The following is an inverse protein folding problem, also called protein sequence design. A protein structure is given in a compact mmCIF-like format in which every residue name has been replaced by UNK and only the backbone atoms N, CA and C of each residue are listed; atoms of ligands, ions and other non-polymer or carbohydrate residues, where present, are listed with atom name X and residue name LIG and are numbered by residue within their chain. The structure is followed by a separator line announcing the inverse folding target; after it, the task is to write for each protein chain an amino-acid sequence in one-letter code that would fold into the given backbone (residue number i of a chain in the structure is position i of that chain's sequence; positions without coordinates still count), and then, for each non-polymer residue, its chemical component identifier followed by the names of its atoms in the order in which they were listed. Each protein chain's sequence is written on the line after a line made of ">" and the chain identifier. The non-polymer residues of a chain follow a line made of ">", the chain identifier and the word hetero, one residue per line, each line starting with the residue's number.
data_IF_148910379679
#
_entry.id   IF_148910379679
#
_cell.length_a   1.000
_cell.length_b   1.000
_cell.length_c   1.000
_cell.angle_alpha   90.00
_cell.angle_beta   90.00
_cell.angle_gamma   90.00
#
_symmetry.space_group_name_H-M   'P 1'
#
loop_
_entity.id
_entity.type
_entity.pdbx_description
1 polymer ?
#
# COMPACT_ATOMS: atom_id res chain seq x y z
N UNK A 1 85.65 -3.57 26.18
CA UNK A 1 84.75 -4.19 25.86
C UNK A 1 83.75 -4.24 26.21
N UNK A 2 82.73 -4.68 25.41
CA UNK A 2 81.23 -4.07 25.13
C UNK A 2 80.43 -4.88 25.91
N UNK A 3 79.54 -4.33 27.14
CA UNK A 3 78.19 -4.71 27.13
C UNK A 3 77.60 -5.14 25.88
N UNK A 4 76.28 -6.37 26.32
CA UNK A 4 74.84 -6.61 25.78
C UNK A 4 73.84 -6.87 26.48
N UNK A 5 72.98 -5.95 26.74
CA UNK A 5 71.96 -5.56 27.23
C UNK A 5 71.22 -6.60 26.28
N UNK A 6 70.41 -7.08 26.34
CA UNK A 6 69.68 -7.93 25.55
C UNK A 6 67.79 -7.37 25.68
N UNK A 7 67.21 -6.20 25.30
CA UNK A 7 66.35 -5.56 25.18
C UNK A 7 65.08 -5.76 24.52
N UNK A 8 64.75 -7.03 25.20
CA UNK A 8 63.33 -7.33 24.48
C UNK A 8 62.01 -6.44 24.51
N UNK A 9 61.91 -6.22 23.27
CA UNK A 9 61.12 -5.49 22.52
C UNK A 9 59.87 -6.70 22.44
N UNK A 10 59.03 -6.24 23.53
CA UNK A 10 57.23 -6.43 23.48
C UNK A 10 56.65 -5.59 22.42
N UNK A 11 56.27 -6.33 21.57
CA UNK A 11 55.72 -5.28 20.34
C UNK A 11 54.21 -5.37 20.33
N UNK A 12 53.23 -4.81 21.11
CA UNK A 12 52.19 -4.74 21.36
C UNK A 12 51.43 -4.30 19.82
N UNK A 13 50.72 -5.57 19.29
CA UNK A 13 49.94 -5.56 18.37
C UNK A 13 48.71 -4.88 18.68
N UNK A 14 48.38 -3.49 18.57
CA UNK A 14 47.25 -2.65 19.13
C UNK A 14 45.84 -3.09 17.51
N UNK A 15 45.63 -4.24 17.35
CA UNK A 15 44.61 -4.69 16.78
C UNK A 15 43.71 -3.71 16.79
N UNK A 16 43.66 -2.79 16.11
CA UNK A 16 42.29 -1.87 15.52
C UNK A 16 41.16 -2.14 14.84
N UNK A 17 40.41 -2.58 16.06
CA UNK A 17 39.16 -3.62 15.78
C UNK A 17 38.19 -2.23 15.17
N UNK A 18 38.01 -2.04 13.79
CA UNK A 18 37.13 -1.15 12.86
C UNK A 18 36.12 -1.82 12.97
N UNK A 19 35.22 -1.39 14.31
CA UNK A 19 33.72 -1.64 14.26
C UNK A 19 33.30 -0.75 13.45
N UNK A 20 32.57 -1.30 11.94
CA UNK A 20 32.05 -0.41 10.97
C UNK A 20 30.47 -0.25 11.32
N UNK A 21 30.32 0.67 12.56
CA UNK A 21 29.02 1.29 12.47
C UNK A 21 28.33 0.63 11.87
N UNK A 22 27.44 -0.83 11.68
CA UNK A 22 26.55 -1.42 10.39
C UNK A 22 25.36 -0.22 10.90
N UNK A 23 25.41 0.63 9.31
CA UNK A 23 24.23 1.45 9.37
C UNK A 23 23.02 1.02 9.02
N UNK A 24 22.30 1.39 10.57
CA UNK A 24 20.83 0.61 10.85
C UNK A 24 20.06 0.99 9.67
N UNK A 25 19.07 0.02 9.09
CA UNK A 25 18.06 0.49 7.71
C UNK A 25 16.90 1.39 8.88
N UNK A 26 16.67 2.54 8.28
CA UNK A 26 15.70 3.56 8.97
C UNK A 26 14.07 2.81 8.77
N UNK A 27 13.35 3.33 9.20
CA UNK A 27 11.68 3.02 9.15
C UNK A 27 11.81 3.62 7.76
N UNK A 28 11.95 4.60 7.84
CA UNK A 28 11.63 5.10 6.22
C UNK A 28 12.48 4.90 5.01
N UNK A 29 13.68 4.34 5.35
CA UNK A 29 14.14 3.20 3.93
C UNK A 29 13.51 1.92 3.93
N UNK A 30 13.68 1.40 5.19
CA UNK A 30 12.19 0.06 4.84
C UNK A 30 10.67 0.53 3.92
N UNK A 31 10.43 1.37 4.72
CA UNK A 31 9.14 1.48 3.68
C UNK A 31 9.20 1.97 2.06
N UNK A 32 10.43 3.28 2.22
CA UNK A 32 10.61 3.52 0.71
C UNK A 32 10.51 2.66 -0.40
N UNK A 33 11.80 1.34 0.25
CA UNK A 33 11.78 0.15 -0.48
C UNK A 33 10.95 -1.19 -0.50
N UNK A 34 9.81 -1.03 0.54
CA UNK A 34 8.67 -1.57 0.21
C UNK A 34 7.59 -1.19 -0.39
N UNK A 35 7.41 0.21 -0.45
CA UNK A 35 6.62 1.01 -1.85
C UNK A 35 7.46 0.85 -2.96
N UNK A 36 8.68 0.78 -3.36
CA UNK A 36 9.02 0.61 -5.01
C UNK A 36 9.26 -0.78 -5.16
N UNK A 37 9.19 -1.72 -4.78
CA UNK A 37 8.93 -3.54 -4.50
C UNK A 37 8.01 -3.06 -5.12
N UNK A 38 6.78 -2.82 -4.82
CA UNK A 38 5.61 -3.55 -5.21
C UNK A 38 4.72 -2.21 -6.24
N UNK A 39 5.50 -1.04 -6.36
CA UNK A 39 5.09 0.06 -7.26
C UNK A 39 5.92 0.51 -8.42
N UNK A 40 5.46 0.62 -9.36
CA UNK A 40 6.43 1.63 -10.52
C UNK A 40 6.01 3.13 -10.90
N UNK A 41 6.73 3.89 -11.38
CA UNK A 41 6.72 5.36 -11.72
C UNK A 41 5.38 5.09 -12.24
N UNK A 42 4.85 4.08 -13.31
CA UNK A 42 3.26 3.51 -13.75
C UNK A 42 3.02 2.65 -13.96
N UNK A 43 1.85 2.20 -13.71
CA UNK A 43 1.26 0.87 -13.62
C UNK A 43 0.05 0.64 -14.23
N UNK A 44 -0.22 -0.42 -14.88
CA UNK A 44 -1.57 -0.76 -15.62
C UNK A 44 -1.77 -1.89 -14.95
N UNK A 45 -2.62 -2.63 -14.96
CA UNK A 45 -3.16 -3.47 -13.94
C UNK A 45 -4.42 -3.95 -14.34
N UNK A 46 -4.65 -5.65 -14.56
CA UNK A 46 -5.99 -6.04 -14.05
C UNK A 46 -6.26 -6.61 -12.84
N UNK A 47 -7.43 -6.63 -12.02
CA UNK A 47 -7.41 -6.76 -10.82
C UNK A 47 -9.32 -7.35 -10.34
N UNK A 48 -8.94 -8.57 -10.09
CA UNK A 48 -10.71 -9.10 -9.78
C UNK A 48 -10.72 -8.73 -7.71
N UNK A 49 -11.79 -8.20 -7.86
CA UNK A 49 -12.07 -7.54 -6.61
C UNK A 49 -13.10 -8.45 -5.74
N UNK A 50 -13.21 -9.27 -4.93
CA UNK A 50 -14.50 -9.81 -4.19
C UNK A 50 -14.89 -9.33 -2.73
N UNK A 51 -16.09 -8.75 -2.79
CA UNK A 51 -16.70 -8.11 -1.66
C UNK A 51 -17.69 -9.15 -1.64
N UNK A 52 -17.63 -9.46 -0.12
CA UNK A 52 -18.16 -10.88 1.16
C UNK A 52 -18.63 -9.28 2.24
N UNK A 53 -19.84 -9.37 1.95
CA UNK A 53 -21.00 -9.17 3.42
C UNK A 53 -21.43 -10.53 3.79
N UNK A 54 -22.28 -10.19 4.68
CA UNK A 54 -23.16 -10.86 5.84
C UNK A 54 -24.12 -11.56 4.55
N UNK A 55 -24.59 -10.66 4.01
CA UNK A 55 -25.96 -11.50 3.11
C UNK A 55 -25.93 -11.67 1.62
N UNK A 56 -24.51 -10.93 0.95
CA UNK A 56 -24.01 -11.04 -0.46
C UNK A 56 -22.59 -11.13 -0.43
N UNK A 57 -22.19 -11.80 -1.84
CA UNK A 57 -20.79 -11.43 -2.55
C UNK A 57 -20.85 -11.05 -3.81
N UNK A 58 -19.68 -10.23 -3.93
CA UNK A 58 -20.03 -9.57 -5.39
C UNK A 58 -18.69 -9.27 -5.79
N UNK A 59 -17.89 -9.77 -7.18
CA UNK A 59 -16.82 -9.72 -7.62
C UNK A 59 -16.68 -8.79 -9.12
N UNK A 60 -16.00 -8.15 -8.75
CA UNK A 60 -15.61 -6.55 -9.42
C UNK A 60 -14.14 -7.37 -10.54
N UNK A 61 -14.29 -6.98 -11.99
CA UNK A 61 -12.74 -7.04 -12.87
C UNK A 61 -13.59 -5.48 -13.22
N UNK A 62 -11.78 -5.16 -12.34
CA UNK A 62 -11.19 -4.01 -13.26
C UNK A 62 -9.91 -3.74 -13.43
N UNK A 63 -10.11 -2.71 -14.03
CA UNK A 63 -8.28 -2.43 -14.98
C UNK A 63 -8.12 -0.88 -14.76
N UNK A 64 -6.60 -0.67 -14.02
CA UNK A 64 -6.40 0.66 -13.25
C UNK A 64 -5.18 1.02 -14.12
N UNK A 65 -5.25 2.16 -14.38
CA UNK A 65 -4.16 2.96 -15.02
C UNK A 65 -3.33 3.52 -13.94
N UNK A 66 -2.08 3.80 -13.14
CA UNK A 66 -1.66 4.98 -12.41
C UNK A 66 -0.62 5.58 -13.26
N UNK A 67 -0.05 6.71 -12.83
CA UNK A 67 0.93 7.54 -12.73
C UNK A 67 1.70 8.15 -11.39
N UNK A 68 2.26 7.73 -10.96
CA UNK A 68 2.29 8.20 -9.48
C UNK A 68 3.89 9.65 -10.09
N UNK A 69 4.69 9.56 -10.71
CA UNK A 69 5.18 10.77 -11.38
C UNK A 69 4.30 11.99 -11.34
N UNK A 70 2.96 11.72 -11.93
CA UNK A 70 2.01 12.85 -11.88
C UNK A 70 1.16 12.66 -11.38
N UNK A 71 0.87 12.28 -10.64
CA UNK A 71 0.11 11.86 -9.60
C UNK A 71 -1.63 11.58 -10.43
N UNK A 72 -1.55 10.86 -10.89
CA UNK A 72 -2.76 10.52 -11.55
C UNK A 72 -3.05 9.13 -11.96
N UNK A 73 -4.25 8.72 -11.41
CA UNK A 73 -5.14 7.62 -12.00
C UNK A 73 -6.27 7.66 -12.61
N UNK A 74 -6.06 6.38 -13.10
CA UNK A 74 -7.75 6.08 -13.95
C UNK A 74 -7.84 5.09 -13.46
N UNK A 75 -9.32 4.65 -12.99
CA UNK A 75 -9.66 3.04 -12.96
C UNK A 75 -10.87 2.43 -14.09
N UNK A 76 -11.26 2.15 -14.32
CA UNK A 76 -12.83 1.31 -15.27
C UNK A 76 -12.69 -0.19 -14.82
N UNK A 77 -14.55 -0.58 -13.97
CA UNK A 77 -15.13 -1.76 -13.69
C UNK A 77 -15.52 -1.86 -15.38
N UNK A 78 -14.93 -3.55 -15.71
CA UNK A 78 -15.39 -4.05 -16.88
C UNK A 78 -16.43 -4.94 -16.38
N UNK A 79 -16.49 -5.81 -15.19
CA UNK A 79 -17.50 -6.66 -14.66
C UNK A 79 -18.06 -6.84 -13.51
N UNK A 80 -19.38 -7.09 -12.96
CA UNK A 80 -20.16 -7.69 -14.01
C UNK A 80 -20.91 -6.32 -14.61
N UNK A 81 -21.95 -7.18 -15.71
CA UNK A 81 -22.68 -5.96 -16.62
C UNK A 81 -23.27 -4.86 -15.73
N UNK A 82 -23.85 -5.20 -14.70
CA UNK A 82 -24.79 -4.22 -13.75
C UNK A 82 -23.49 -3.21 -13.15
N UNK A 83 -22.08 -3.30 -13.37
CA UNK A 83 -21.22 -2.06 -12.88
C UNK A 83 -20.42 -1.93 -13.80
N UNK A 84 -20.35 -2.45 -14.86
CA UNK A 84 -19.07 -2.19 -16.33
C UNK A 84 -19.51 -0.79 -16.69
N UNK A 85 -18.44 -0.26 -17.10
CA UNK A 85 -18.37 1.09 -17.43
C UNK A 85 -18.35 2.31 -16.41
N UNK A 86 -18.66 2.21 -14.95
CA UNK A 86 -18.13 2.91 -13.76
C UNK A 86 -16.55 2.75 -13.54
N UNK A 87 -16.61 4.64 -14.14
CA UNK A 87 -15.28 4.84 -14.04
C UNK A 87 -14.64 5.75 -13.34
N UNK A 88 -13.38 5.56 -12.89
CA UNK A 88 -12.76 6.44 -11.54
C UNK A 88 -12.00 7.45 -11.82
N UNK A 89 -11.56 9.09 -11.93
CA UNK A 89 -10.15 9.58 -12.47
C UNK A 89 -9.80 10.27 -10.83
N UNK A 90 -9.09 10.45 -10.79
CA UNK A 90 -7.85 11.28 -10.01
C UNK A 90 -6.71 12.32 -10.71
N UNK A 91 -6.56 13.38 -10.53
CA UNK A 91 -6.06 14.25 -10.63
C UNK A 91 -5.49 15.00 -9.62
N UNK A 92 -4.16 14.98 -8.41
CA UNK A 92 -4.12 14.68 -7.43
C UNK A 92 -3.51 16.76 -7.75
N UNK A 93 -2.90 17.11 -9.10
CA UNK A 93 -2.55 18.74 -8.62
C UNK A 93 -3.56 19.39 -8.52
N UNK A 94 -4.56 18.83 -8.48
CA UNK A 94 -6.45 19.75 -8.37
C UNK A 94 -6.66 19.43 -7.04
N UNK A 95 -6.53 18.28 -6.38
CA UNK A 95 -7.50 17.87 -5.02
C UNK A 95 -8.69 17.05 -6.42
N UNK A 96 -8.55 16.86 -7.07
CA UNK A 96 -10.66 16.54 -8.02
C UNK A 96 -10.39 14.85 -8.22
N UNK A 97 -11.20 14.18 -7.89
CA UNK A 97 -11.41 12.89 -8.34
C UNK A 97 -12.90 12.94 -8.48
N UNK A 98 -13.25 11.68 -9.15
CA UNK A 98 -14.46 12.17 -10.71
C UNK A 98 -14.66 10.93 -10.06
N UNK A 99 -16.16 10.61 -10.02
CA UNK A 99 -16.44 9.00 -10.88
C UNK A 99 -17.91 9.40 -11.76
N UNK A 100 -17.64 8.64 -12.78
CA UNK A 100 -18.51 8.15 -13.30
C UNK A 100 -19.18 6.93 -13.64
N UNK A 101 -20.40 7.57 -13.45
CA UNK A 101 -22.03 6.17 -13.40
C UNK A 101 -22.40 6.08 -14.53
N UNK A 102 -22.53 5.52 -15.73
CA UNK A 102 -23.60 4.81 -16.74
C UNK A 102 -24.44 4.88 -16.44
N UNK A 103 -25.20 4.47 -15.42
CA UNK A 103 -26.25 4.06 -14.76
C UNK A 103 -27.28 5.54 -15.27
N UNK A 104 -26.81 6.49 -14.82
CA UNK A 104 -26.89 8.03 -14.59
C UNK A 104 -26.51 8.68 -15.97
N UNK A 105 -25.68 8.34 -16.19
CA UNK A 105 -25.03 8.63 -17.89
C UNK A 105 -24.23 10.35 -17.40
N UNK A 106 -23.90 10.10 -15.98
CA UNK A 106 -22.86 11.48 -15.26
C UNK A 106 -21.95 11.16 -14.69
N UNK A 107 -21.18 12.32 -14.62
CA UNK A 107 -19.57 12.29 -13.82
C UNK A 107 -20.50 12.98 -12.56
N UNK A 108 -19.83 12.61 -11.53
CA UNK A 108 -20.21 12.93 -9.90
C UNK A 108 -18.28 13.25 -9.76
N UNK A 109 -17.93 14.35 -8.85
CA UNK A 109 -17.07 14.99 -8.08
C UNK A 109 -16.78 14.25 -6.57
N UNK A 110 -15.82 13.58 -5.97
CA UNK A 110 -15.70 13.12 -5.07
C UNK A 110 -15.03 14.58 -4.12
N UNK A 111 -15.68 14.88 -3.03
CA UNK A 111 -15.46 15.66 -2.31
C UNK A 111 -14.09 14.65 -1.28
N UNK A 112 -13.41 15.85 -0.38
CA UNK A 112 -12.30 15.18 0.54
C UNK A 112 -12.97 14.21 1.67
N UNK A 113 -14.05 15.19 1.95
CA UNK A 113 -15.26 14.07 3.03
C UNK A 113 -15.32 12.78 2.80
N UNK A 114 -15.41 12.26 1.37
CA UNK A 114 -16.05 11.18 0.72
C UNK A 114 -14.88 10.37 0.74
N UNK A 115 -13.81 10.78 0.82
CA UNK A 115 -12.55 9.97 0.69
C UNK A 115 -12.11 8.52 1.80
N UNK A 116 -12.73 8.72 2.81
CA UNK A 116 -13.27 8.00 4.05
C UNK A 116 -14.06 6.91 3.80
N UNK A 117 -15.17 7.43 2.61
CA UNK A 117 -16.22 6.45 2.48
C UNK A 117 -15.86 4.84 1.92
N UNK A 118 -16.51 4.02 2.18
CA UNK A 118 -16.53 2.92 1.70
C UNK A 118 -16.60 2.84 -0.21
N UNK A 119 -15.46 2.35 -0.53
CA UNK A 119 -15.57 2.18 -1.68
C UNK A 119 -16.31 0.90 -2.89
N UNK A 120 -17.38 1.40 -3.40
CA UNK A 120 -18.46 0.45 -3.70
C UNK A 120 -18.67 -0.31 -2.66
N UNK A 121 -18.77 -0.54 -1.43
CA UNK A 121 -19.66 -1.09 -0.59
C UNK A 121 -18.60 -2.08 -0.04
N UNK A 122 -16.91 -1.97 -0.42
CA UNK A 122 -16.33 -2.58 0.10
C UNK A 122 -15.55 -2.17 1.70
N UNK A 123 -14.65 -3.15 2.14
CA UNK A 123 -13.24 -2.70 2.87
C UNK A 123 -12.33 -1.63 2.86
N UNK A 124 -12.28 -1.22 1.66
CA UNK A 124 -11.33 -0.47 1.25
C UNK A 124 -12.52 0.94 1.28
N UNK A 125 -11.40 2.03 1.43
CA UNK A 125 -12.10 3.14 1.12
C UNK A 125 -11.74 3.89 -0.26
N UNK A 126 -12.26 5.31 -0.05
CA UNK A 126 -11.89 5.67 -2.04
C UNK A 126 -10.51 5.99 -1.69
N UNK A 127 -9.85 6.56 -0.79
CA UNK A 127 -8.50 6.73 -1.08
C UNK A 127 -7.53 5.76 -0.98
N UNK A 128 -7.79 4.27 -0.40
CA UNK A 128 -6.93 3.17 -0.89
C UNK A 128 -7.19 2.56 -2.04
N UNK A 129 -8.10 2.87 -2.97
CA UNK A 129 -8.32 2.44 -4.19
C UNK A 129 -7.80 3.74 -5.28
N UNK A 130 -7.86 4.77 -5.47
CA UNK A 130 -7.57 5.81 -6.04
C UNK A 130 -6.14 6.19 -5.54
N UNK A 131 -5.64 5.85 -4.53
CA UNK A 131 -4.29 5.97 -4.22
C UNK A 131 -3.76 7.21 -3.91
N UNK A 132 -4.64 8.54 -3.26
CA UNK A 132 -4.24 9.95 -2.49
C UNK A 132 -3.34 10.26 -1.66
N UNK A 133 -3.38 9.53 -0.71
CA UNK A 133 -2.61 9.82 0.24
C UNK A 133 -0.85 8.51 -0.04
N UNK A 134 0.32 9.11 0.06
CA UNK A 134 1.53 8.87 0.03
C UNK A 134 2.03 8.29 1.85
N UNK A 135 2.33 6.88 1.95
CA UNK A 135 2.50 6.06 2.75
C UNK A 135 4.46 6.82 3.24
N UNK A 136 4.99 7.09 2.78
CA UNK A 136 6.36 7.84 2.50
C UNK A 136 6.15 8.93 2.91
N UNK A 137 5.13 10.21 1.66
CA UNK A 137 5.74 11.16 1.89
C UNK A 137 5.07 11.82 3.15
N UNK A 138 3.49 11.13 3.71
CA UNK A 138 2.88 11.61 4.69
C UNK A 138 2.65 11.32 6.04
N UNK A 139 4.01 10.29 5.49
CA UNK A 139 3.75 10.16 7.43
C UNK A 139 5.22 10.16 7.75
N UNK A 140 5.40 9.96 9.40
CA UNK A 140 6.80 9.77 10.30
C UNK A 140 6.84 8.62 10.57
N UNK A 141 8.26 7.99 10.22
CA UNK A 141 8.60 6.35 10.47
C UNK A 141 9.72 5.85 11.97
N UNK A 142 9.08 4.99 12.44
CA UNK A 142 9.68 4.59 13.42
C UNK A 142 9.46 3.03 13.44
N UNK A 143 11.31 2.86 13.27
CA UNK A 143 11.64 1.32 13.28
C UNK A 143 11.11 0.48 14.86
N UNK A 144 10.54 -0.34 14.86
CA UNK A 144 10.40 -1.29 16.17
C UNK A 144 10.89 -2.49 16.32
N UNK A 145 12.01 -2.69 15.52
CA UNK A 145 12.48 -3.71 15.17
C UNK A 145 11.66 -5.15 14.05
N UNK A 146 11.59 -6.41 14.95
CA UNK A 146 11.57 -7.49 13.67
C UNK A 146 10.73 -8.26 14.38
N UNK A 147 9.93 -9.22 13.61
CA UNK A 147 8.33 -9.84 14.49
C UNK A 147 8.20 -10.59 13.21
N UNK A 148 8.22 -12.74 13.34
CA UNK A 148 7.23 -13.18 12.24
C UNK A 148 5.91 -12.82 12.39
N UNK A 149 5.31 -12.56 11.14
CA UNK A 149 3.84 -12.24 10.76
C UNK A 149 3.52 -13.48 9.55
N UNK A 150 2.68 -13.91 9.75
CA UNK A 150 2.20 -14.67 8.53
C UNK A 150 3.28 -16.09 8.20
N UNK A 151 4.31 -16.49 8.77
CA UNK A 151 5.43 -17.09 8.67
C UNK A 151 6.67 -16.60 7.85
N UNK A 152 6.18 -14.87 8.09
CA UNK A 152 7.50 -14.25 7.17
C UNK A 152 8.16 -13.21 8.73
N UNK A 153 9.25 -13.57 8.72
CA UNK A 153 10.03 -12.36 9.67
C UNK A 153 10.15 -11.13 8.77
N UNK A 154 9.66 -10.08 9.29
CA UNK A 154 9.24 -8.95 8.94
C UNK A 154 9.72 -8.22 9.73
N UNK A 155 10.21 -7.01 9.73
CA UNK A 155 10.18 -5.25 10.24
C UNK A 155 9.48 -4.78 10.10
N UNK A 156 8.95 -4.26 11.75
CA UNK A 156 7.99 -3.91 12.38
C UNK A 156 8.12 -2.44 11.78
N UNK A 157 7.02 -1.20 11.27
CA UNK A 157 7.27 0.18 11.42
C UNK A 157 5.96 0.22 11.85
N UNK A 158 6.19 1.50 12.33
CA UNK A 158 5.16 2.43 13.07
C UNK A 158 5.24 3.46 12.21
N UNK A 159 3.88 3.78 11.27
CA UNK A 159 3.73 4.76 10.73
C UNK A 159 2.84 5.91 11.07
N UNK A 160 3.50 7.26 11.85
CA UNK A 160 2.41 8.44 12.29
C UNK A 160 2.26 9.35 11.18
N UNK A 161 1.27 10.39 11.29
CA UNK A 161 0.83 11.20 10.52
C UNK A 161 1.21 12.07 10.36
N UNK A 162 1.77 12.97 9.68
CA UNK A 162 2.50 14.58 9.72
C UNK A 162 1.61 15.35 10.24
N UNK A 163 2.00 16.23 11.15
CA UNK A 163 0.36 17.07 11.65
C UNK A 163 -0.34 18.05 10.16
N UNK A 164 0.50 18.44 9.04
CA UNK A 164 -0.19 18.68 7.52
C UNK A 164 -0.79 17.75 6.85
N UNK A 165 -0.37 16.48 7.02
CA UNK A 165 -0.85 15.56 6.30
C UNK A 165 -2.48 15.50 6.37
N UNK A 166 -2.88 15.69 5.12
CA UNK A 166 -4.83 15.13 4.56
C UNK A 166 -4.55 13.60 4.86
N UNK A 167 -4.38 13.24 5.90
CA UNK A 167 -4.80 11.45 5.96
C UNK A 167 -5.80 11.19 6.83
N UNK A 168 -6.18 9.82 6.79
CA UNK A 168 -7.43 9.20 7.77
C UNK A 168 -6.86 8.52 9.27
N UNK A 169 -6.11 7.98 8.87
CA UNK A 169 -5.60 6.92 10.04
C UNK A 169 -4.34 7.65 11.02
N UNK A 170 -4.72 7.43 11.92
CA UNK A 170 -4.22 8.25 13.25
C UNK A 170 -2.80 7.05 13.48
N UNK A 171 -2.44 5.93 12.69
CA UNK A 171 -1.38 5.19 12.93
C UNK A 171 -1.87 4.26 11.87
N UNK A 172 -0.37 4.00 11.10
CA UNK A 172 -0.27 2.30 10.52
C UNK A 172 0.43 1.60 10.82
N UNK A 173 0.41 0.69 11.66
CA UNK A 173 1.74 -0.43 11.96
C UNK A 173 1.96 -1.31 10.48
N UNK A 174 3.28 -1.17 10.00
CA UNK A 174 3.64 -2.02 8.81
C UNK A 174 4.06 -2.72 8.72
N UNK A 175 3.79 -3.77 8.11
CA UNK A 175 5.19 -5.26 8.12
C UNK A 175 5.58 -5.80 6.82
N UNK A 176 6.94 -5.27 6.58
CA UNK A 176 7.53 -5.22 5.60
C UNK A 176 8.84 -6.88 6.06
N UNK A 177 8.40 -7.32 4.77
CA UNK A 177 9.27 -9.04 4.47
C UNK A 177 11.03 -8.68 4.87
N UNK A 178 11.50 -9.23 5.75
CA UNK A 178 13.30 -9.17 5.92
C UNK A 178 13.82 -9.98 4.49
N UNK A 179 14.87 -9.32 3.93
CA UNK A 179 15.22 -9.53 2.47
C UNK A 179 15.13 -8.70 1.48
N UNK A 180 13.27 -8.80 1.23
CA UNK A 180 13.39 -8.26 -0.16
C UNK A 180 12.23 -7.05 0.29
N UNK A 181 11.76 -6.88 1.65
CA UNK A 181 10.89 -5.23 2.15
C UNK A 181 9.60 -5.69 1.19
N UNK A 182 8.85 -6.92 0.89
CA UNK A 182 8.04 -6.92 0.36
C UNK A 182 6.73 -6.84 1.39
N UNK A 183 5.28 -6.11 1.22
CA UNK A 183 4.35 -6.06 2.37
C UNK A 183 4.21 -7.50 2.71
N UNK A 184 3.67 -7.59 4.01
CA UNK A 184 3.10 -8.94 4.07
C UNK A 184 1.92 -8.39 5.34
N UNK A 185 1.62 -7.38 5.80
CA UNK A 185 0.27 -7.15 6.52
C UNK A 185 0.93 -5.45 7.35
N UNK A 186 -0.67 -4.67 6.92
CA UNK A 186 -0.85 -3.69 7.44
C UNK A 186 -1.86 -3.28 8.82
N UNK A 187 -2.01 -2.82 9.63
CA UNK A 187 -2.84 -2.69 10.82
C UNK A 187 -3.10 -1.17 10.52
N UNK A 188 -4.80 -0.79 10.81
CA UNK A 188 -4.51 0.37 10.09
C UNK A 188 -5.88 1.05 11.62
N UNK A 189 -5.28 2.03 12.06
CA UNK A 189 -5.68 2.50 13.58
C UNK A 189 -6.28 4.19 13.15
N UNK A 190 -7.40 3.94 13.91
CA UNK A 190 -8.13 5.40 13.96
C UNK A 190 -7.27 6.65 14.79
N UNK A 191 -7.92 7.72 14.90
CA UNK A 191 -6.98 9.03 15.89
C UNK A 191 -7.18 8.66 17.50
N UNK A 192 -7.88 7.65 17.31
CA UNK A 192 -8.06 7.45 18.84
C UNK A 192 -7.55 6.37 18.91
N UNK A 193 -6.77 5.68 18.42
CA UNK A 193 -5.75 4.39 18.42
C UNK A 193 -6.33 3.11 18.41
N UNK A 194 -7.64 3.24 18.33
CA UNK A 194 -7.94 1.84 17.65
C UNK A 194 -7.76 1.25 16.29
N UNK A 195 -7.91 -0.42 16.54
CA UNK A 195 -7.53 -1.03 15.33
C UNK A 195 -8.72 -0.70 14.52
N UNK A 196 -8.94 -0.15 13.33
CA UNK A 196 -10.09 -0.57 12.49
C UNK A 196 -9.94 -1.77 11.37
N UNK A 197 -8.78 -1.59 10.50
CA UNK A 197 -8.68 -2.32 9.41
C UNK A 197 -7.19 -3.38 9.66
N UNK A 198 -7.32 -4.43 8.59
CA UNK A 198 -6.19 -5.10 8.69
C UNK A 198 -6.06 -5.73 7.13
N UNK A 199 -4.82 -4.92 6.66
CA UNK A 199 -4.45 -6.06 5.30
C UNK A 199 -3.84 -7.25 5.82
N UNK A 200 -4.03 -7.83 4.92
CA UNK A 200 -2.91 -8.98 4.65
C UNK A 200 -2.91 -9.33 3.26
N UNK A 201 -1.48 -9.37 2.91
CA UNK A 201 -0.69 -9.94 1.53
C UNK A 201 -0.75 -11.43 1.76
N UNK A 202 -0.93 -12.16 0.39
CA UNK A 202 -0.60 -13.57 0.38
C UNK A 202 -0.36 -13.24 -1.36
N UNK A 203 0.03 -14.73 -1.72
CA UNK A 203 0.62 -14.99 -2.57
C UNK A 203 1.46 -14.16 -3.53
N UNK A 204 2.66 -14.77 -3.41
CA UNK A 204 3.88 -13.75 -3.75
C UNK A 204 4.60 -14.51 -5.44
N UNK A 205 4.02 -13.36 -6.47
CA UNK A 205 4.04 -14.18 -7.89
C UNK A 205 5.08 -13.19 -8.75
N UNK A 206 6.22 -13.46 -9.40
CA UNK A 206 6.72 -12.49 -10.38
C UNK A 206 5.06 -12.36 -11.07
N UNK A 207 5.06 -10.65 -11.27
CA UNK A 207 4.23 -9.99 -12.28
C UNK A 207 4.87 -8.92 -12.98
N UNK A 208 4.96 -9.40 -14.50
CA UNK A 208 5.91 -8.32 -15.39
C UNK A 208 7.52 -8.56 -14.81
N UNK A 209 8.19 -7.38 -14.33
CA UNK A 209 9.72 -7.51 -14.15
C UNK A 209 10.03 -7.89 -12.68
N UNK A 210 9.17 -8.24 -11.69
CA UNK A 210 9.05 -8.34 -10.11
C UNK A 210 8.45 -9.03 -9.59
N UNK A 211 8.89 -9.27 -8.54
CA UNK A 211 7.81 -9.98 -7.70
C UNK A 211 7.08 -9.50 -6.48
N UNK A 212 5.80 -9.59 -6.60
CA UNK A 212 4.80 -8.39 -5.37
C UNK A 212 3.66 -9.77 -4.80
N UNK A 213 3.34 -9.33 -3.70
CA UNK A 213 1.82 -10.13 -3.62
C UNK A 213 0.70 -9.54 -4.33
N UNK A 214 0.05 -10.87 -5.05
CA UNK A 214 -0.84 -10.43 -5.67
C UNK A 214 -1.92 -11.11 -5.03
N UNK A 215 -2.78 -11.34 -4.10
CA UNK A 215 -3.65 -11.56 -3.02
C UNK A 215 -3.67 -10.88 -2.10
N UNK A 216 -4.20 -9.75 -1.50
CA UNK A 216 -4.82 -8.80 -0.50
C UNK A 216 -6.17 -8.74 0.08
N UNK A 217 -5.77 -8.97 0.78
CA UNK A 217 -7.19 -9.09 2.20
C UNK A 217 -7.20 -8.24 3.27
N UNK A 218 -8.38 -7.06 2.78
CA UNK A 218 -8.84 -6.41 3.87
C UNK A 218 -10.17 -6.81 4.70
N UNK A 219 -9.98 -6.48 5.87
CA UNK A 219 -11.47 -6.82 7.02
C UNK A 219 -11.36 -5.49 7.50
N UNK A 220 -12.83 -4.90 7.66
CA UNK A 220 -12.78 -4.26 8.96
C UNK A 220 -13.31 -4.84 10.19
N UNK A 221 -12.56 -4.34 11.41
CA UNK A 221 -13.32 -4.42 12.30
C UNK A 221 -14.21 -3.65 12.84
N UNK A 222 -15.35 -4.47 12.93
CA UNK A 222 -16.40 -3.59 13.46
C UNK A 222 -16.49 -4.13 15.25
N UNK A 223 -17.02 -3.26 15.93
CA UNK A 223 -17.62 -3.63 17.36
C UNK A 223 -18.22 -4.52 17.60
N UNK A 224 -18.22 -5.75 18.30
CA UNK A 224 -18.53 -6.99 18.19
C UNK A 224 -19.78 -6.63 18.67
N UNK A 225 -21.34 -6.69 18.07
CA UNK A 225 -22.75 -6.68 18.59
C UNK A 225 -22.71 -8.03 19.02
N UNK A 226 -23.15 -8.18 19.91
CA UNK A 226 -23.11 -9.48 20.59
C UNK A 226 -24.29 -10.78 20.04
N UNK A 227 -25.26 -10.17 19.11
CA UNK A 227 -25.79 -10.92 18.81
C UNK A 227 -25.71 -10.87 17.06
N UNK A 228 -26.34 -11.84 16.46
CA UNK A 228 -26.16 -11.56 14.99
C UNK A 228 -25.21 -12.53 13.85
N UNK A 229 -24.82 -13.72 13.61
CA UNK A 229 -24.65 -14.65 12.64
C UNK A 229 -23.07 -14.06 12.07
N UNK A 230 -22.25 -15.29 12.38
CA UNK A 230 -21.09 -15.57 12.18
C UNK A 230 -20.41 -15.52 10.71
N UNK A 231 -20.97 -14.72 9.77
CA UNK A 231 -20.84 -14.21 8.55
C UNK A 231 -18.89 -13.32 8.52
N UNK A 232 -18.02 -14.10 7.64
CA UNK A 232 -17.07 -13.21 7.86
C UNK A 232 -17.15 -12.39 6.56
N UNK A 233 -17.04 -11.41 7.06
CA UNK A 233 -17.15 -9.67 6.33
C UNK A 233 -15.56 -9.60 6.08
N UNK A 234 -15.09 -9.49 4.16
CA UNK A 234 -13.67 -9.13 3.98
C UNK A 234 -14.22 -8.66 2.49
N UNK A 235 -12.84 -8.10 2.18
CA UNK A 235 -12.86 -7.40 0.70
C UNK A 235 -11.19 -8.33 0.43
N UNK A 236 -11.21 -9.11 -0.99
CA UNK A 236 -10.47 -9.55 -1.76
C UNK A 236 -9.87 -9.13 -2.77
N UNK A 237 -8.91 -8.88 -3.00
CA UNK A 237 -7.74 -7.95 -3.99
C UNK A 237 -7.53 -9.38 -5.06
N UNK A 238 -7.58 -9.39 -6.00
CA UNK A 238 -6.37 -10.15 -6.94
C UNK A 238 -5.87 -9.49 -7.91
N UNK A 239 -4.50 -9.54 -7.78
CA UNK A 239 -3.85 -8.50 -9.32
C UNK A 239 -3.23 -10.08 -9.88
N UNK A 240 -4.35 -10.15 -11.00
CA UNK A 240 -4.45 -11.19 -12.11
C UNK A 240 -3.34 -10.99 -13.52
N UNK A 241 -2.89 -9.73 -13.74
CA UNK A 241 -1.80 -8.72 -14.09
C UNK A 241 -1.17 -7.88 -14.00
N UNK A 242 -0.44 -7.22 -14.28
CA UNK A 242 0.58 -5.61 -13.97
C UNK A 242 1.58 -5.72 -14.57
N UNK A 243 1.42 -4.82 -15.35
CA UNK A 243 2.72 -4.12 -15.72
C UNK A 243 3.41 -2.87 -15.13
N UNK A 244 4.78 -2.55 -15.03
CA UNK A 244 5.28 -1.27 -14.50
C UNK A 244 6.32 -0.59 -16.05
N UNK A 245 6.51 0.83 -15.27
CA UNK A 245 7.43 1.77 -15.84
C UNK A 245 7.32 1.61 -17.69
N UNK A 246 5.67 1.65 -17.63
CA UNK A 246 5.12 1.46 -19.12
C UNK A 246 4.80 3.34 -19.41
N UNK A 247 4.92 3.64 -21.15
CA UNK A 247 5.03 4.67 -21.13
C UNK A 247 3.10 4.39 -21.50
N UNK A 248 2.17 5.73 -20.34
CA UNK A 248 0.83 5.50 -20.37
C UNK A 248 0.09 6.80 -21.11
N UNK A 249 -0.74 6.61 -22.12
CA UNK A 249 -1.21 8.05 -22.76
C UNK A 249 -1.49 8.95 -21.99
N UNK A 250 -1.31 10.45 -22.20
CA UNK A 250 -1.98 11.12 -21.16
C UNK A 250 -3.48 11.24 -21.66
N UNK A 251 -4.09 11.16 -22.58
CA UNK A 251 -5.18 10.96 -22.93
C UNK A 251 -6.27 9.94 -22.21
N UNK A 252 -5.63 8.90 -21.05
CA UNK A 252 -5.87 8.09 -20.38
C UNK A 252 -6.74 8.78 -19.04
N UNK A 253 -6.06 10.21 -18.61
CA UNK A 253 -6.22 10.68 -17.56
C UNK A 253 -6.93 11.94 -18.00
N UNK A 254 -7.99 12.00 -18.64
CA UNK A 254 -8.73 13.10 -18.82
C UNK A 254 -10.27 12.86 -18.25
N UNK A 255 -10.90 14.00 -18.38
CA UNK A 255 -12.37 13.81 -17.97
C UNK A 255 -12.85 13.26 -19.50
N UNK A 256 -12.42 13.67 -20.52
CA UNK A 256 -13.06 13.51 -22.02
C UNK A 256 -13.07 11.66 -21.52
N UNK A 257 -11.64 11.21 -21.49
CA UNK A 257 -12.07 9.84 -21.58
C UNK A 257 -13.04 9.09 -20.38
N UNK A 258 -12.77 9.93 -19.13
CA UNK A 258 -13.78 9.68 -17.95
C UNK A 258 -15.18 9.10 -18.52
N UNK A 259 -15.76 10.19 -19.47
CA UNK A 259 -17.11 10.53 -19.65
C UNK A 259 -17.22 9.64 -21.39
N UNK A 260 -16.27 9.19 -21.97
CA UNK A 260 -16.49 8.46 -23.03
C UNK A 260 -17.77 7.34 -23.12
N UNK A 261 -18.53 7.42 -23.95
CA UNK A 261 -19.56 5.88 -24.32
C UNK A 261 -19.25 5.00 -25.02
#
# INVERSE_FOLDING_TARGET
>A
MKKTISTISMIIILAAFSYGAAVELTGLEIIDRSDRAVRGDTQISLVEITIKNRRWTRTLKMKSWDNRVTKKSFAEILAPKKDAGNRFLMISKDGLMWHYSPEIGKEIKIHPSMMLQSWMGSDFSNDDIVKESSIVEDYTHTLQGKKTVEGHECYVVILEPKPEAAVVWGKIVYFARVGDFLPVKEELYDQHGKLKKVLTCYVYRRMYDRVIPTVYKMVTLKKQRESEQKGEEYTMMVIKDAMFNRKIDNRIFTLQNLKRR
#
